data_IF_673232351359
#
_entry.id   IF_673232351359
#
_cell.length_a   1.000
_cell.length_b   1.000
_cell.length_c   1.000
_cell.angle_alpha   90.00
_cell.angle_beta   90.00
_cell.angle_gamma   90.00
#
_symmetry.space_group_name_H-M   'P 1'
#
loop_
_entity.id
_entity.type
_entity.pdbx_description
1 polymer ?
#
# COMPACT_ATOMS: atom_id res chain seq x y z
N UNK A 1 6.22 -9.72 5.10
CA UNK A 1 6.71 -8.29 4.06
C UNK A 1 5.01 -8.86 2.65
N UNK A 2 4.36 -7.76 2.88
CA UNK A 2 3.24 -8.08 1.73
C UNK A 2 4.09 -8.26 0.26
N UNK A 3 2.93 -9.75 -0.47
CA UNK A 3 3.66 -9.47 -1.85
C UNK A 3 2.77 -9.71 -2.76
N UNK A 4 1.69 -9.42 -2.38
CA UNK A 4 0.18 -8.80 -3.31
C UNK A 4 -0.06 -7.45 -3.13
N UNK A 5 -1.01 -7.34 -3.80
CA UNK A 5 -2.17 -6.12 -3.97
C UNK A 5 -3.21 -6.46 -3.34
N UNK A 6 -3.62 -6.30 -1.63
CA UNK A 6 -4.97 -6.49 -1.37
C UNK A 6 -6.30 -6.11 -1.96
N UNK A 7 -7.39 -6.91 -1.75
CA UNK A 7 -8.24 -6.76 -2.70
C UNK A 7 -9.22 -4.92 -1.65
N UNK A 8 -9.76 -4.41 -2.27
CA UNK A 8 -10.40 -3.30 -1.83
C UNK A 8 -11.52 -3.91 -0.34
N UNK A 9 -12.21 -4.80 -0.71
CA UNK A 9 -13.12 -5.18 0.66
C UNK A 9 -12.25 -5.52 1.94
N UNK A 10 -10.97 -6.42 1.72
CA UNK A 10 -9.93 -6.81 2.82
C UNK A 10 -9.41 -5.25 3.53
N UNK A 11 -8.86 -4.16 2.62
CA UNK A 11 -8.62 -2.65 3.22
C UNK A 11 -9.78 -2.00 3.65
N UNK A 12 -10.85 -2.24 3.47
CA UNK A 12 -11.85 -1.49 3.92
C UNK A 12 -12.19 -2.64 5.34
N UNK A 13 -12.23 -3.69 5.58
CA UNK A 13 -12.47 -4.54 6.51
C UNK A 13 -11.67 -4.02 7.91
N UNK A 14 -10.40 -4.13 7.71
CA UNK A 14 -9.26 -3.49 8.05
C UNK A 14 -9.35 -2.02 9.10
N UNK A 15 -9.49 -1.04 8.17
CA UNK A 15 -9.82 0.42 8.55
C UNK A 15 -11.18 0.57 9.46
N UNK A 16 -12.26 -0.90 9.07
CA UNK A 16 -13.19 -0.96 9.98
C UNK A 16 -12.95 -1.28 11.61
N UNK A 17 -12.14 -2.58 11.74
CA UNK A 17 -11.75 -3.02 12.59
C UNK A 17 -10.74 -2.29 13.10
N UNK A 18 -9.87 -1.00 12.60
CA UNK A 18 -9.41 0.50 13.44
C UNK A 18 -10.16 0.95 13.79
N UNK A 19 -11.30 1.23 12.70
CA UNK A 19 -12.40 2.41 14.02
C UNK A 19 -13.11 1.97 14.84
N UNK A 20 -13.42 0.73 14.59
CA UNK A 20 -14.01 -0.70 15.71
C UNK A 20 -13.40 -0.26 16.98
N UNK A 21 -12.01 -0.65 17.00
CA UNK A 21 -11.33 -0.08 18.11
C UNK A 21 -10.70 0.82 18.87
N UNK A 22 -10.84 2.16 17.95
CA UNK A 22 -10.60 3.34 18.43
C UNK A 22 -12.11 4.42 18.84
N UNK A 23 -13.09 3.99 18.50
CA UNK A 23 -14.44 4.25 18.89
C UNK A 23 -15.10 3.16 19.62
N UNK A 24 -14.44 2.09 20.12
CA UNK A 24 -14.84 0.93 21.40
C UNK A 24 -16.30 0.77 20.67
N UNK A 25 -16.70 0.44 19.04
CA UNK A 25 -17.96 -0.22 18.94
C UNK A 25 -17.77 -1.63 18.86
N UNK A 26 -18.59 -2.42 19.32
CA UNK A 26 -18.50 -3.42 19.47
C UNK A 26 -19.55 -4.19 18.42
N UNK A 27 -19.89 -5.63 18.31
CA UNK A 27 -21.06 -6.35 17.35
C UNK A 27 -22.70 -5.67 18.14
N UNK A 28 -22.40 -5.81 19.14
CA UNK A 28 -23.73 -5.76 19.96
C UNK A 28 -24.32 -4.55 20.43
N UNK A 29 -23.06 -3.26 20.16
CA UNK A 29 -22.98 -1.74 20.10
C UNK A 29 -22.31 -0.98 19.77
N UNK A 30 -23.20 -0.99 18.86
CA UNK A 30 -22.35 0.51 17.43
C UNK A 30 -22.44 2.24 17.82
N UNK A 31 -21.52 2.24 18.60
CA UNK A 31 -20.86 3.80 18.39
C UNK A 31 -21.12 4.60 17.38
N UNK A 32 -21.48 5.44 17.22
CA UNK A 32 -21.82 6.65 15.65
C UNK A 32 -20.21 7.22 15.90
N UNK A 33 -19.34 6.67 15.10
CA UNK A 33 -18.39 7.95 14.99
C UNK A 33 -18.40 9.08 14.53
N UNK A 34 -17.98 10.39 15.74
CA UNK A 34 -18.30 12.24 15.10
C UNK A 34 -17.38 12.71 14.30
N UNK A 35 -16.17 11.97 13.87
CA UNK A 35 -15.37 12.25 13.14
C UNK A 35 -14.94 11.39 11.96
N UNK A 36 -15.28 12.01 10.93
CA UNK A 36 -15.29 10.57 9.29
C UNK A 36 -13.22 10.47 9.50
N UNK A 37 -13.48 8.96 9.10
CA UNK A 37 -12.06 8.09 9.02
C UNK A 37 -11.22 8.62 8.17
N UNK A 38 -11.11 9.45 7.60
CA UNK A 38 -10.38 10.21 6.36
C UNK A 38 -9.85 11.49 7.40
N UNK A 39 -10.74 11.89 7.98
CA UNK A 39 -10.09 13.31 8.94
C UNK A 39 -8.80 12.60 9.78
N UNK A 40 -9.26 11.50 10.56
CA UNK A 40 -8.72 11.00 11.27
C UNK A 40 -7.24 10.27 10.83
N UNK A 41 -7.31 9.54 9.46
CA UNK A 41 -5.90 9.41 8.69
C UNK A 41 -5.26 10.27 8.64
N UNK A 42 -5.48 11.72 8.60
CA UNK A 42 -4.37 12.84 8.39
C UNK A 42 -3.54 13.10 9.34
N UNK A 43 -2.63 13.86 9.07
CA UNK A 43 -1.41 14.19 9.83
C UNK A 43 -1.59 14.78 11.03
N UNK A 44 -0.96 14.85 11.86
CA UNK A 44 -1.44 15.59 13.39
C UNK A 44 -1.19 17.10 12.98
N UNK A 45 -0.71 17.67 12.25
CA UNK A 45 -0.64 18.67 11.87
C UNK A 45 -1.68 19.18 11.13
N UNK A 46 -2.33 18.70 10.08
CA UNK A 46 -3.17 18.88 9.43
C UNK A 46 -5.09 18.36 10.44
N UNK A 47 -4.74 18.32 12.08
CA UNK A 47 -6.02 18.07 13.07
C UNK A 47 -6.26 16.78 13.36
N UNK A 48 -5.26 15.65 12.63
CA UNK A 48 -5.78 14.32 11.82
C UNK A 48 -4.69 13.49 13.47
N UNK A 49 -5.18 12.31 13.26
CA UNK A 49 -4.89 11.29 14.11
C UNK A 49 -3.42 10.97 13.93
N UNK A 50 -2.78 10.75 12.61
CA UNK A 50 -1.80 9.89 11.81
C UNK A 50 -1.81 8.85 11.61
N UNK A 51 -3.36 8.48 11.72
CA UNK A 51 -3.15 6.96 11.43
C UNK A 51 -3.43 6.67 9.78
N UNK A 52 -2.12 5.82 9.27
CA UNK A 52 -2.21 5.61 7.94
C UNK A 52 -3.66 4.57 7.44
N UNK A 53 -4.47 4.70 6.79
CA UNK A 53 -5.20 4.43 6.20
C UNK A 53 -4.65 2.74 5.55
N UNK A 54 -5.19 1.38 5.52
CA UNK A 54 -4.89 0.23 4.95
C UNK A 54 -4.66 0.40 3.61
N UNK A 55 -5.42 0.91 2.80
CA UNK A 55 -5.32 1.36 1.37
C UNK A 55 -4.11 1.59 1.14
N UNK A 56 -4.06 3.22 1.54
CA UNK A 56 -2.59 3.82 1.18
C UNK A 56 -1.40 2.93 1.66
N UNK A 57 -1.72 2.33 3.10
CA UNK A 57 -0.46 1.72 3.37
C UNK A 57 -0.07 0.19 2.45
N UNK A 58 -1.42 -0.64 1.81
CA UNK A 58 -0.92 -1.45 0.75
C UNK A 58 -0.24 -0.92 -0.58
N UNK A 59 -1.12 0.31 -1.11
CA UNK A 59 0.10 0.84 -1.85
C UNK A 59 1.39 1.49 -1.80
N UNK A 60 1.75 1.70 -0.40
CA UNK A 60 2.80 2.03 -0.36
C UNK A 60 4.66 1.21 0.09
N UNK A 61 3.36 -0.09 0.39
CA UNK A 61 4.13 -0.91 0.62
C UNK A 61 4.65 -1.83 -0.61
N UNK A 62 3.71 -1.69 -1.50
CA UNK A 62 3.72 -2.36 -2.72
C UNK A 62 4.86 -1.68 -3.71
N UNK A 63 4.70 -0.04 -3.43
CA UNK A 63 5.91 0.75 -4.07
C UNK A 63 7.35 0.35 -3.90
N UNK A 64 7.43 0.18 -1.93
CA UNK A 64 8.49 0.22 -1.44
C UNK A 64 9.43 -1.08 -1.88
N UNK A 65 8.33 -2.25 -2.24
CA UNK A 65 8.79 -3.15 -3.00
C UNK A 65 9.35 -3.15 -4.25
N UNK A 66 8.47 -2.61 -5.04
CA UNK A 66 8.85 -2.34 -6.62
C UNK A 66 10.47 -1.40 -6.53
N UNK A 67 10.53 -0.53 -5.48
CA UNK A 67 11.70 0.23 -5.51
C UNK A 67 12.97 -0.57 -5.22
N UNK A 68 12.87 -1.67 -4.07
CA UNK A 68 13.65 -2.32 -3.56
C UNK A 68 13.86 -2.78 -4.88
N UNK A 69 13.03 -3.82 -5.88
CA UNK A 69 13.29 -4.92 -6.81
C UNK A 69 14.09 -3.88 -8.12
N UNK A 70 13.75 -2.23 -7.68
CA UNK A 70 14.80 -1.76 -8.86
C UNK A 70 16.22 -1.24 -8.34
N UNK A 71 16.63 -0.80 -7.26
CA UNK A 71 17.55 -0.34 -6.10
C UNK A 71 18.11 -1.42 -5.40
N UNK A 72 17.23 -2.36 -5.05
CA UNK A 72 17.69 -3.29 -3.76
C UNK A 72 19.10 -4.08 -4.17
N UNK A 73 19.85 -3.90 -4.62
CA UNK A 73 21.17 -5.32 -4.53
C UNK A 73 21.19 -5.97 -3.09
N UNK A 74 20.78 -5.79 -2.16
CA UNK A 74 21.53 -6.32 -1.09
C UNK A 74 20.59 -7.43 -0.60
N UNK A 75 19.10 -7.77 -1.30
CA UNK A 75 18.06 -8.73 -0.56
C UNK A 75 17.94 -9.82 -1.82
N UNK A 76 18.77 -11.16 -1.30
CA UNK A 76 18.56 -12.04 -2.21
C UNK A 76 17.35 -12.70 -3.34
N UNK A 77 16.10 -12.71 -2.30
CA UNK A 77 15.52 -12.37 -3.04
C UNK A 77 14.81 -11.29 -4.31
N UNK A 78 15.21 -10.40 -4.02
CA UNK A 78 15.42 -9.30 -5.77
C UNK A 78 16.55 -9.79 -6.35
N UNK A 79 17.61 -10.05 -6.86
CA UNK A 79 18.51 -10.49 -7.10
C UNK A 79 17.97 -11.84 -7.96
N UNK A 80 17.38 -12.62 -7.42
CA UNK A 80 16.93 -14.39 -8.21
C UNK A 80 15.74 -13.72 -9.03
N UNK A 81 15.00 -12.67 -8.31
CA UNK A 81 13.80 -12.58 -9.38
C UNK A 81 14.59 -11.42 -10.67
N UNK A 82 15.34 -10.74 -10.24
CA UNK A 82 16.05 -9.84 -11.36
C UNK A 82 16.66 -10.86 -12.67
N UNK A 83 17.79 -11.66 -12.11
CA UNK A 83 18.28 -12.67 -13.14
C UNK A 83 17.04 -13.64 -13.66
N UNK A 84 15.92 -14.02 -13.39
CA UNK A 84 15.12 -14.91 -13.60
C UNK A 84 14.22 -14.42 -14.35
N UNK A 85 13.97 -12.88 -13.99
CA UNK A 85 12.56 -12.16 -14.71
C UNK A 85 12.87 -10.51 -15.21
N UNK A 86 13.95 -10.51 -15.44
CA UNK A 86 14.37 -9.15 -15.69
C UNK A 86 15.33 -9.14 -16.58
N UNK A 87 16.13 -10.43 -16.93
CA UNK A 87 17.35 -10.78 -17.57
C UNK A 87 18.19 -9.27 -17.59
N UNK A 88 18.51 -8.44 -16.85
CA UNK A 88 19.53 -7.20 -17.08
C UNK A 88 19.00 -6.06 -17.32
N UNK A 89 17.33 -5.99 -17.93
CA UNK A 89 17.01 -4.80 -18.30
C UNK A 89 16.25 -4.22 -16.80
N UNK A 90 16.30 -3.01 -16.51
CA UNK A 90 15.17 -2.34 -15.82
C UNK A 90 13.93 -2.42 -15.76
N UNK A 91 13.29 -2.51 -14.64
CA UNK A 91 12.03 -2.73 -14.51
C UNK A 91 11.11 -2.42 -14.94
N UNK A 92 11.63 -1.43 -15.49
CA UNK A 92 10.44 -0.11 -16.28
C UNK A 92 10.32 -0.47 -17.70
N UNK A 93 11.23 -1.05 -18.33
CA UNK A 93 12.08 -1.21 -19.60
C UNK A 93 11.38 -2.37 -19.91
N UNK A 94 11.40 -3.82 -19.25
CA UNK A 94 11.11 -5.13 -19.12
C UNK A 94 9.22 -5.52 -20.02
N UNK A 95 9.66 -5.99 -20.85
CA UNK A 95 7.71 -5.96 -21.50
C UNK A 95 6.81 -6.67 -19.86
N UNK A 96 6.07 -6.16 -20.42
CA UNK A 96 5.00 -6.64 -18.87
C UNK A 96 4.73 -7.80 -19.70
N UNK A 97 5.35 -9.26 -19.42
CA UNK A 97 4.84 -10.18 -19.09
C UNK A 97 4.41 -11.09 -18.25
N UNK A 98 3.42 -10.89 -18.36
CA UNK A 98 2.25 -11.27 -17.02
C UNK A 98 2.89 -10.52 -15.74
N UNK A 99 2.75 -9.36 -15.67
CA UNK A 99 2.68 -8.72 -14.68
C UNK A 99 2.10 -7.77 -14.86
N UNK A 100 0.12 -8.11 -14.82
CA UNK A 100 -0.83 -7.77 -13.79
C UNK A 100 -1.35 -6.40 -14.01
N UNK A 101 -2.36 -6.15 -14.28
CA UNK A 101 -2.73 -4.32 -14.80
C UNK A 101 -2.27 -3.29 -13.67
N UNK A 102 -1.54 -4.04 -12.73
CA UNK A 102 -0.80 -2.61 -11.31
C UNK A 102 0.16 -1.60 -12.29
N UNK A 103 0.53 -1.53 -13.26
CA UNK A 103 1.58 -0.94 -13.37
C UNK A 103 0.51 0.87 -13.61
N UNK A 104 -0.41 0.54 -13.90
CA UNK A 104 -0.98 2.38 -14.22
C UNK A 104 -0.84 2.66 -12.74
N UNK A 105 -1.18 2.09 -11.46
CA UNK A 105 -1.11 3.02 -10.05
C UNK A 105 -0.10 3.45 -9.53
N UNK A 106 1.17 2.87 -10.04
CA UNK A 106 2.99 3.35 -10.18
C UNK A 106 2.82 4.42 -10.89
N UNK A 107 2.61 5.15 -12.36
CA UNK A 107 2.58 5.95 -12.69
C UNK A 107 2.08 7.34 -11.88
N UNK A 108 0.79 6.81 -11.10
CA UNK A 108 0.72 8.32 -10.36
C UNK A 108 1.62 8.76 -8.81
N UNK A 109 1.82 6.90 -8.85
CA UNK A 109 2.90 7.39 -7.31
C UNK A 109 4.83 8.23 -7.86
N UNK A 110 5.03 8.42 -9.46
CA UNK A 110 5.56 9.14 -9.89
C UNK A 110 5.24 10.30 -9.62
N UNK A 111 4.53 10.83 -10.30
CA UNK A 111 3.67 12.25 -10.72
C UNK A 111 3.99 13.14 -8.61
N UNK A 112 3.93 12.07 -7.90
CA UNK A 112 3.32 12.56 -6.79
C UNK A 112 5.48 12.76 -5.61
N UNK A 113 6.05 12.44 -6.71
CA UNK A 113 7.37 12.43 -6.03
C UNK A 113 8.46 13.45 -6.97
N UNK A 114 7.78 13.83 -7.90
CA UNK A 114 8.03 15.34 -8.62
C UNK A 114 7.94 16.80 -8.00
#
# INVERSE_FOLDING_TARGET
MQTSQLPASVTKNLDRLSRNFLWGSSFEKKKVPLVKWETVCQEKSNGGMGIRSSASMNTTLFAKLGWELENGDSALWARVLRSKYLNGENFLNSRPIELIPYLEEYSIFKSSCS
#
